data_IF_023458458784
#
_entry.id   IF_023458458784
#
_cell.length_a   1.000
_cell.length_b   1.000
_cell.length_c   1.000
_cell.angle_alpha   90.00
_cell.angle_beta   90.00
_cell.angle_gamma   90.00
#
_symmetry.space_group_name_H-M   'P 1'
#
loop_
_entity.id
_entity.type
_entity.pdbx_description
1 polymer ?
#
# COMPACT_ATOMS: atom_id res chain seq x y z
N UNK A 1 8.32 10.23 -17.11
CA UNK A 1 9.78 9.46 -16.37
C UNK A 1 9.48 8.40 -15.81
N UNK A 2 9.71 6.92 -16.08
CA UNK A 2 9.45 6.03 -15.79
C UNK A 2 10.56 5.26 -14.41
N UNK A 3 9.83 5.15 -13.14
CA UNK A 3 10.55 5.24 -12.32
C UNK A 3 9.96 3.59 -11.64
N UNK A 4 11.45 2.22 -11.55
CA UNK A 4 10.72 0.76 -11.07
C UNK A 4 11.48 1.00 -9.56
N UNK A 5 10.75 0.68 -8.61
CA UNK A 5 11.03 0.34 -6.97
C UNK A 5 10.66 -0.69 -6.65
N UNK A 6 11.51 -1.39 -5.47
CA UNK A 6 11.04 -2.71 -4.74
C UNK A 6 9.55 -1.63 -3.79
N UNK A 7 8.56 -2.46 -3.56
CA UNK A 7 7.50 -2.12 -2.68
C UNK A 7 7.92 -0.93 -1.26
N UNK A 8 9.43 -1.96 -1.07
CA UNK A 8 10.05 -0.91 0.40
C UNK A 8 10.34 0.13 0.10
N UNK A 9 10.96 0.82 -1.10
CA UNK A 9 11.42 1.52 -1.53
C UNK A 9 10.29 2.69 -1.97
N UNK A 10 9.14 2.02 -2.76
CA UNK A 10 7.88 3.07 -2.97
C UNK A 10 7.08 3.14 -1.59
N UNK A 11 6.87 2.10 -0.56
CA UNK A 11 6.05 2.89 0.98
C UNK A 11 6.72 4.09 1.47
N UNK A 12 8.21 3.81 1.08
CA UNK A 12 9.31 4.59 1.74
C UNK A 12 9.10 6.43 0.59
N UNK A 13 9.52 6.08 -0.18
CA UNK A 13 9.13 7.41 -0.55
C UNK A 13 7.52 7.96 -0.38
N UNK A 14 6.99 7.08 -0.36
CA UNK A 14 5.41 7.53 -0.19
C UNK A 14 4.92 7.87 1.35
N UNK A 15 6.39 7.75 2.19
CA UNK A 15 6.60 7.96 3.68
C UNK A 15 5.30 6.77 4.37
N UNK A 16 4.50 5.90 4.03
CA UNK A 16 4.04 5.10 4.43
C UNK A 16 4.69 4.37 5.64
N UNK A 17 6.11 3.88 5.30
CA UNK A 17 6.84 2.80 5.79
C UNK A 17 8.16 3.40 5.92
N UNK A 18 9.15 3.01 7.13
CA UNK A 18 10.49 3.49 7.21
C UNK A 18 11.48 3.01 5.88
N UNK A 19 12.90 2.95 5.74
CA UNK A 19 13.51 2.50 4.93
C UNK A 19 13.26 0.94 4.23
N UNK A 20 12.73 -0.19 5.86
CA UNK A 20 12.34 -1.83 5.38
C UNK A 20 10.84 -1.99 5.85
N UNK A 21 10.68 -2.82 4.98
CA UNK A 21 9.44 -3.48 5.27
C UNK A 21 9.45 -3.68 6.90
N UNK A 22 8.19 -3.99 7.45
CA UNK A 22 7.68 -4.55 8.41
C UNK A 22 7.93 -6.02 8.88
N UNK A 23 8.87 -6.62 10.05
CA UNK A 23 9.43 -7.93 10.20
C UNK A 23 8.68 -9.28 10.13
N UNK A 24 7.13 -8.53 10.08
CA UNK A 24 5.79 -9.45 9.81
C UNK A 24 5.55 -9.40 8.48
N UNK A 25 6.35 -8.85 7.17
CA UNK A 25 5.88 -9.17 5.72
C UNK A 25 7.43 -10.28 5.61
N UNK A 26 7.20 -10.96 5.27
CA UNK A 26 8.18 -12.70 5.23
C UNK A 26 8.50 -12.76 3.66
N UNK A 27 8.03 -12.05 2.56
CA UNK A 27 8.52 -11.91 1.39
C UNK A 27 7.62 -11.11 0.07
N UNK A 28 7.56 -10.88 -0.42
CA UNK A 28 7.71 -9.87 -1.04
C UNK A 28 8.19 -10.40 -2.61
N UNK A 29 7.10 -10.45 -3.82
CA UNK A 29 6.88 -11.02 -4.97
C UNK A 29 6.01 -10.17 -6.13
N UNK A 30 5.80 -10.75 -6.74
CA UNK A 30 5.21 -10.46 -7.94
C UNK A 30 4.82 -11.27 -9.55
N UNK A 31 4.40 -11.28 -10.45
CA UNK A 31 4.08 -11.72 -11.88
C UNK A 31 3.20 -10.95 -12.65
N UNK A 32 3.38 -10.50 -13.95
CA UNK A 32 3.22 -9.77 -14.49
C UNK A 32 2.06 -8.60 -14.08
N UNK A 33 1.17 -8.23 -13.88
CA UNK A 33 0.46 -7.01 -12.72
C UNK A 33 0.09 -7.24 -11.31
N UNK A 34 0.43 -8.37 -10.95
CA UNK A 34 -0.32 -8.52 -9.33
C UNK A 34 1.04 -8.39 -8.65
N UNK A 35 0.96 -7.99 -7.55
CA UNK A 35 1.95 -7.75 -6.49
C UNK A 35 1.97 -8.74 -5.71
N UNK A 36 2.73 -9.93 -4.98
CA UNK A 36 2.51 -10.82 -3.93
C UNK A 36 3.36 -10.61 -2.69
N UNK A 37 2.49 -10.81 -1.50
CA UNK A 37 2.84 -10.21 0.13
C UNK A 37 2.50 -11.53 0.40
N UNK A 38 3.69 -11.96 1.04
CA UNK A 38 3.36 -12.42 2.47
C UNK A 38 3.92 -12.38 3.22
N UNK A 39 2.95 -12.51 5.00
CA UNK A 39 2.87 -11.93 6.40
C UNK A 39 2.33 -12.86 7.28
N UNK A 40 3.91 -13.04 8.27
CA UNK A 40 3.74 -13.80 9.39
C UNK A 40 2.51 -12.90 10.52
N UNK A 41 1.40 -12.93 10.63
CA UNK A 41 0.90 -11.64 11.47
C UNK A 41 0.57 -12.70 12.84
N UNK A 42 1.59 -13.52 13.24
CA UNK A 42 2.11 -14.01 15.10
C UNK A 42 3.31 -12.83 14.96
N UNK A 43 4.20 -12.43 13.57
CA UNK A 43 5.46 -11.20 14.47
C UNK A 43 4.60 -9.99 14.61
N UNK A 44 3.04 -9.55 14.71
CA UNK A 44 2.50 -8.59 14.80
C UNK A 44 2.06 -8.13 16.34
N UNK A 45 2.25 -7.29 16.68
CA UNK A 45 2.26 -6.68 18.27
C UNK A 45 0.95 -6.11 18.30
N UNK A 46 -0.09 -6.72 18.95
CA UNK A 46 -1.70 -6.14 19.22
C UNK A 46 -2.54 -6.51 18.33
N UNK A 47 -2.11 -7.75 17.58
CA UNK A 47 -3.18 -8.34 16.75
C UNK A 47 -4.99 -8.42 17.52
N UNK A 48 -5.68 -7.74 16.76
CA UNK A 48 -7.63 -7.90 16.73
C UNK A 48 -7.78 -9.90 17.46
N UNK A 49 -8.25 -9.47 18.55
CA UNK A 49 -8.48 -10.76 19.05
C UNK A 49 -9.09 -12.00 17.67
N UNK A 50 -9.87 -11.38 16.93
CA UNK A 50 -10.44 -12.26 15.79
C UNK A 50 -9.34 -12.95 14.99
N UNK A 51 -8.35 -11.73 14.89
CA UNK A 51 -7.44 -12.06 13.62
C UNK A 51 -5.89 -12.84 14.74
N UNK A 52 -6.31 -13.00 15.67
CA UNK A 52 -4.79 -13.91 16.92
C UNK A 52 -5.49 -15.35 16.93
N UNK A 53 -6.97 -15.30 16.86
CA UNK A 53 -7.51 -16.74 16.73
C UNK A 53 -7.15 -17.45 15.50
N UNK A 54 -7.49 -16.60 14.31
CA UNK A 54 -7.02 -17.06 12.91
C UNK A 54 -5.76 -17.31 13.05
N UNK A 55 -5.09 -16.86 12.98
CA UNK A 55 -3.61 -16.78 12.98
C UNK A 55 -2.84 -18.32 14.16
N UNK A 56 -3.36 -18.76 14.86
CA UNK A 56 -3.01 -20.06 15.57
C UNK A 56 -3.20 -21.43 14.42
N UNK A 57 -4.44 -21.69 13.69
CA UNK A 57 -5.00 -22.36 12.57
C UNK A 57 -4.23 -21.93 11.30
N UNK A 58 -4.23 -21.11 10.43
CA UNK A 58 -3.22 -20.69 9.44
C UNK A 58 -2.45 -19.39 9.85
N UNK A 59 -1.21 -19.52 10.18
CA UNK A 59 -0.54 -18.65 10.41
C UNK A 59 0.00 -17.90 9.55
N UNK A 60 -0.03 -17.78 8.40
CA UNK A 60 0.44 -17.28 7.22
C UNK A 60 -0.84 -16.18 6.59
N UNK A 61 -0.69 -15.08 5.91
CA UNK A 61 -1.80 -14.42 5.32
C UNK A 61 -0.72 -13.68 3.77
N UNK A 62 -1.33 -14.53 2.75
CA UNK A 62 -0.92 -14.21 1.88
C UNK A 62 -2.26 -13.16 1.11
N UNK A 63 -1.81 -11.63 0.10
CA UNK A 63 -2.10 -10.98 -0.11
C UNK A 63 -1.65 -10.92 -1.50
N UNK A 64 -2.52 -10.59 -2.63
CA UNK A 64 -2.76 -10.29 -4.04
C UNK A 64 -3.13 -8.93 -3.94
N UNK A 65 -2.33 -8.03 -4.82
CA UNK A 65 -2.64 -6.26 -4.73
C UNK A 65 -2.01 -5.97 -5.91
N UNK A 66 -3.69 -5.51 -7.11
CA UNK A 66 -3.22 -5.62 -8.19
C UNK A 66 -3.60 -3.57 -7.84
N UNK A 67 -2.89 -2.81 -9.16
CA UNK A 67 -3.95 -1.82 -9.36
C UNK A 67 -4.66 -2.20 -10.24
N UNK A 68 -6.12 -1.42 -9.94
CA UNK A 68 -7.20 -1.32 -10.82
C UNK A 68 -7.61 -0.41 -11.59
N UNK A 69 -7.14 1.10 -10.87
CA UNK A 69 -7.50 1.99 -11.65
C UNK A 69 -6.39 3.44 -11.04
N UNK A 70 -6.38 4.10 -11.90
CA UNK A 70 -5.38 5.09 -11.50
C UNK A 70 -6.31 6.53 -12.13
N UNK A 71 -6.10 7.49 -11.31
CA UNK A 71 -7.34 8.79 -11.66
C UNK A 71 -6.68 9.95 -10.96
N UNK A 72 -6.28 11.23 -11.62
CA UNK A 72 -6.30 11.93 -10.74
C UNK A 72 -4.84 12.45 -9.52
N UNK A 73 -4.28 11.29 -9.55
CA UNK A 73 -2.81 11.11 -8.92
C UNK A 73 -3.23 9.76 -7.49
N UNK A 74 -4.32 9.16 -7.79
CA UNK A 74 -5.27 8.63 -6.86
C UNK A 74 -5.17 7.15 -7.68
N UNK A 75 -4.22 5.90 -7.16
CA UNK A 75 -4.12 4.53 -7.32
C UNK A 75 -5.08 3.89 -6.85
N UNK A 76 -6.14 3.13 -7.19
CA UNK A 76 -7.16 2.68 -6.22
C UNK A 76 -6.29 0.68 -6.72
N UNK A 77 -6.05 0.25 -5.30
CA UNK A 77 -5.34 -0.89 -5.32
C UNK A 77 -6.59 -2.25 -4.88
N UNK A 78 -6.71 -2.76 -5.70
CA UNK A 78 -7.73 -4.12 -5.29
C UNK A 78 -6.11 -5.05 -4.67
N UNK A 79 -7.16 -5.45 -3.53
CA UNK A 79 -6.57 -6.41 -2.45
C UNK A 79 -7.36 -7.61 -2.55
N UNK A 80 -6.88 -9.01 -2.96
CA UNK A 80 -7.36 -10.32 -2.59
C UNK A 80 -6.10 -10.44 -1.60
N UNK A 81 -7.15 -11.13 0.00
CA UNK A 81 -5.89 -11.46 0.87
C UNK A 81 -7.06 -12.81 1.53
N UNK A 82 -5.84 -13.45 1.86
CA UNK A 82 -6.51 -14.92 2.87
C UNK A 82 -5.94 -15.28 3.84
N UNK A 83 -6.24 -15.52 5.07
CA UNK A 83 -5.95 -15.85 6.15
C UNK A 83 -6.33 -16.67 6.98
N UNK A 84 -6.31 -17.72 7.39
CA UNK A 84 -7.09 -19.06 7.94
C UNK A 84 -8.47 -19.17 8.00
N UNK A 85 -9.15 -18.70 6.38
CA UNK A 85 -10.26 -19.12 6.35
C UNK A 85 -11.20 -17.42 6.43
N UNK A 86 -10.66 -16.79 6.84
CA UNK A 86 -10.83 -14.83 6.56
C UNK A 86 -10.57 -14.63 5.52
N UNK A 87 -11.80 -13.70 4.82
CA UNK A 87 -11.55 -13.19 3.34
C UNK A 87 -10.89 -11.76 3.51
N UNK A 88 -10.06 -11.39 2.06
CA UNK A 88 -10.25 -9.98 2.51
C UNK A 88 -10.75 -8.98 2.43
N UNK A 89 -11.76 -8.78 2.42
CA UNK A 89 -12.59 -7.38 3.15
C UNK A 89 -12.71 -7.75 4.86
N UNK A 90 -12.93 -8.73 5.30
CA UNK A 90 -12.79 -9.10 6.58
C UNK A 90 -11.91 -8.70 7.18
N UNK A 91 -10.46 -9.08 6.89
CA UNK A 91 -9.13 -8.50 6.93
C UNK A 91 -8.69 -6.98 7.06
N UNK A 92 -9.24 -6.19 5.92
CA UNK A 92 -9.20 -5.04 5.85
C UNK A 92 -10.22 -4.37 6.64
N UNK A 93 -11.07 -4.46 6.84
CA UNK A 93 -12.07 -4.11 7.58
C UNK A 93 -11.90 -3.76 9.23
N UNK A 94 -11.47 -4.79 9.53
CA UNK A 94 -9.84 -4.86 10.90
C UNK A 94 -8.87 -3.92 10.94
N UNK A 95 -8.37 -3.98 9.57
CA UNK A 95 -6.85 -3.15 9.50
C UNK A 95 -7.22 -1.46 9.46
N UNK A 96 -8.61 -1.26 9.45
CA UNK A 96 -8.94 0.14 8.77
C UNK A 96 -8.20 1.20 10.10
N UNK A 97 -8.94 1.06 10.84
CA UNK A 97 -8.50 1.53 12.20
C UNK A 97 -7.27 1.93 12.37
N UNK A 98 -6.38 0.83 12.31
CA UNK A 98 -4.82 0.98 12.64
C UNK A 98 -4.48 1.21 11.64
N UNK A 99 -4.82 1.75 9.96
CA UNK A 99 -4.31 2.54 8.78
C UNK A 99 -4.54 3.91 8.93
N UNK A 100 -5.84 4.19 9.70
CA UNK A 100 -5.89 5.39 10.04
C UNK A 100 -5.04 6.21 10.95
N UNK A 101 -4.76 5.35 12.44
CA UNK A 101 -4.37 5.59 12.93
C UNK A 101 -2.43 5.79 12.47
N UNK A 102 -1.71 4.54 11.75
CA UNK A 102 -0.72 4.52 10.81
C UNK A 102 -0.44 6.30 10.20
N UNK A 103 -1.56 6.52 9.30
CA UNK A 103 -1.87 7.89 8.65
C UNK A 103 -1.48 8.90 9.46
N UNK A 104 -2.18 9.07 10.62
CA UNK A 104 -2.75 10.42 11.43
C UNK A 104 -1.21 10.32 12.27
N UNK A 105 -0.25 9.01 12.47
CA UNK A 105 0.87 9.12 13.62
C UNK A 105 2.09 9.57 12.71
N UNK A 106 1.54 9.12 11.55
CA UNK A 106 3.33 9.59 10.69
C UNK A 106 2.69 11.16 9.82
N UNK A 107 1.80 12.04 10.14
CA UNK A 107 1.32 12.98 9.63
C UNK A 107 0.82 13.50 8.54
N UNK A 108 0.81 11.99 7.78
CA UNK A 108 0.50 12.21 6.72
C UNK A 108 -0.83 12.76 6.08
N UNK A 109 -1.17 13.45 4.90
CA UNK A 109 -2.23 13.92 3.97
C UNK A 109 -3.99 13.21 4.49
N UNK A 110 -4.59 13.73 5.27
CA UNK A 110 -5.88 13.32 5.81
C UNK A 110 -6.79 12.57 4.42
N UNK A 111 -7.31 11.55 4.44
CA UNK A 111 -7.63 10.95 3.21
C UNK A 111 -6.33 10.48 2.04
N UNK A 112 -5.08 10.58 2.35
CA UNK A 112 -4.14 10.03 1.39
C UNK A 112 -4.20 8.31 1.29
N UNK A 113 -4.96 7.17 2.30
CA UNK A 113 -4.66 6.20 2.36
C UNK A 113 -6.37 5.95 2.84
N UNK A 114 -7.37 5.22 2.02
CA UNK A 114 -8.54 5.03 2.44
C UNK A 114 -8.74 3.62 1.71
N UNK A 115 -9.64 2.65 2.86
CA UNK A 115 -9.91 1.54 2.44
C UNK A 115 -11.25 1.35 1.93
N UNK A 116 -11.91 1.23 0.61
CA UNK A 116 -12.90 1.23 0.12
C UNK A 116 -13.74 0.02 0.04
N UNK A 117 -14.69 -0.40 0.13
CA UNK A 117 -15.49 -1.75 -0.36
C UNK A 117 -14.91 -2.73 -1.31
N UNK A 118 -15.45 -3.84 -1.01
CA UNK A 118 -15.04 -4.48 -2.18
C UNK A 118 -13.50 -5.49 -1.53
N UNK A 119 -12.95 -4.72 -0.60
CA UNK A 119 -11.14 -4.98 -0.23
C UNK A 119 -10.90 -4.43 -1.58
N UNK A 120 -10.51 -3.13 -1.11
CA UNK A 120 -9.80 -2.08 -2.30
C UNK A 120 -9.34 -0.83 -1.42
N UNK A 121 -8.52 -0.51 -1.94
CA UNK A 121 -7.34 0.59 -1.15
C UNK A 121 -7.02 2.16 -2.34
N UNK A 122 -7.77 3.02 -1.98
CA UNK A 122 -7.71 4.35 -2.29
C UNK A 122 -6.20 4.95 -1.92
N UNK A 123 -5.04 5.01 -2.47
CA UNK A 123 -4.09 5.69 -2.38
C UNK A 123 -3.49 7.13 -3.27
N UNK A 124 -3.60 7.89 -2.81
CA UNK A 124 -3.26 9.40 -3.30
C UNK A 124 -1.56 9.78 -3.42
N UNK A 125 -1.32 9.07 -3.89
CA UNK A 125 -0.02 8.63 -4.75
C UNK A 125 0.71 10.34 -4.71
N UNK A 126 -0.27 11.32 -6.03
CA UNK A 126 0.45 12.23 -5.88
C UNK A 126 0.45 13.54 -4.82
N UNK A 127 -0.69 13.29 -3.85
CA UNK A 127 -0.36 14.10 -2.47
C UNK A 127 0.60 13.74 -1.38
N UNK A 128 0.81 11.93 -1.34
CA UNK A 128 1.61 11.42 -0.49
C UNK A 128 3.34 11.79 -0.85
N UNK A 129 3.55 11.73 -2.08
CA UNK A 129 4.96 12.15 -3.34
C UNK A 129 5.40 13.80 -3.29
N UNK A 130 3.80 14.51 -2.97
CA UNK A 130 4.46 15.95 -2.85
C UNK A 130 4.65 16.76 -1.40
N UNK A 131 3.98 15.54 -0.65
CA UNK A 131 4.63 16.19 0.87
C UNK A 131 6.53 15.83 1.00
N UNK A 132 6.74 15.19 0.32
CA UNK A 132 8.15 14.33 0.29
C UNK A 132 8.84 14.83 -0.94
N UNK A 133 8.73 14.78 -1.87
CA UNK A 133 9.10 15.18 -3.22
C UNK A 133 8.58 16.31 -3.76
N UNK A 134 8.76 17.55 -3.72
CA UNK A 134 7.80 18.54 -4.26
C UNK A 134 8.46 18.64 -6.02
N UNK A 135 7.68 19.49 -6.72
CA UNK A 135 7.97 19.62 -7.86
C UNK A 135 7.82 18.64 -8.99
N UNK A 136 6.95 17.21 -8.66
CA UNK A 136 6.89 15.88 -9.26
C UNK A 136 5.22 15.90 -9.64
N UNK A 137 4.97 15.45 -10.56
CA UNK A 137 3.18 14.93 -11.23
C UNK A 137 3.58 13.52 -11.74
N UNK A 138 2.29 12.94 -10.76
CA UNK A 138 2.67 11.70 -10.81
C UNK A 138 1.31 11.42 -11.83
N UNK A 139 1.75 10.78 -12.90
CA UNK A 139 0.61 9.94 -14.06
C UNK A 139 0.11 8.84 -14.16
N UNK A 140 0.97 7.80 -13.37
CA UNK A 140 0.25 6.45 -13.24
C UNK A 140 1.24 5.69 -12.19
N UNK A 141 0.60 4.70 -11.74
CA UNK A 141 1.69 3.91 -10.79
C UNK A 141 0.80 2.25 -11.53
N UNK A 142 1.75 0.80 -11.21
CA UNK A 142 1.66 0.06 -11.80
C UNK A 142 2.08 -0.63 -11.20
N UNK A 143 1.79 -1.93 -10.89
CA UNK A 143 2.58 -3.33 -9.96
C UNK A 143 3.41 -3.94 -11.50
N UNK A 144 4.28 -4.63 -11.88
CA UNK A 144 4.93 -4.90 -12.79
C UNK A 144 5.88 -6.16 -11.81
N UNK A 145 6.07 -7.06 -12.32
CA UNK A 145 7.51 -8.49 -12.42
C UNK A 145 7.50 -8.03 -10.43
N UNK A 146 6.66 -8.23 -9.66
CA UNK A 146 7.13 -7.75 -8.13
C UNK A 146 7.65 -6.14 -7.87
N UNK A 147 7.57 -5.45 -8.93
CA UNK A 147 8.29 -4.40 -8.51
C UNK A 147 6.98 -3.27 -8.74
N UNK A 148 7.24 -1.91 -8.13
CA UNK A 148 6.26 -1.03 -8.11
C UNK A 148 7.05 0.25 -9.09
N UNK A 149 5.93 0.91 -10.28
CA UNK A 149 6.71 1.40 -11.32
C UNK A 149 5.44 2.89 -11.05
N UNK A 150 6.51 3.92 -11.17
CA UNK A 150 5.30 5.08 -11.15
C UNK A 150 6.10 5.63 -12.58
N UNK A 151 5.39 6.31 -12.85
CA UNK A 151 4.99 7.33 -13.50
C UNK A 151 5.06 8.81 -13.39
N UNK A 152 6.05 9.93 -13.12
CA UNK A 152 6.46 11.16 -12.91
C UNK A 152 6.90 11.95 -14.14
N UNK A 153 6.71 13.15 -13.64
CA UNK A 153 7.18 14.59 -14.92
C UNK A 153 7.72 15.41 -13.63
N UNK A 154 8.47 15.77 -13.62
CA UNK A 154 9.26 17.19 -13.33
C UNK A 154 7.50 18.09 -13.01
N UNK A 155 6.94 18.63 -12.14
CA UNK A 155 6.01 19.89 -12.16
C UNK A 155 6.35 20.77 -13.05
N UNK A 156 6.04 21.41 -13.96
CA UNK A 156 6.95 22.83 -14.63
C UNK A 156 6.35 23.60 -13.26
N UNK A 157 7.31 24.51 -13.12
CA UNK A 157 6.97 25.66 -12.35
C UNK A 157 6.18 26.84 -13.32
N UNK A 158 5.18 27.56 -12.85
CA UNK A 158 4.36 28.15 -13.02
C UNK A 158 4.90 29.07 -13.38
N UNK A 159 4.81 29.50 -14.49
CA UNK A 159 5.62 30.54 -15.14
C UNK A 159 5.10 31.75 -14.89
N UNK A 160 6.08 32.67 -14.19
CA UNK A 160 5.72 33.99 -13.55
C UNK A 160 5.47 35.22 -14.15
N UNK A 161 4.09 35.11 -14.53
CA UNK A 161 3.65 36.88 -15.64
C UNK A 161 4.41 37.75 -15.13
#
# INVERSE_FOLDING_TARGET
MQQSMSLAEALHALGLLGRSLPRFVTSVGGSGDVLDVVADPRAVRNLPAALRLATRVVPTVHAHLRVVAFVDGVATVAVDASAGGLPAHKLLSLASSRIESVVTSKRLPYGSVRVLPGAQIALDVQRLLAERHPGYRVHGMVFHEGSVWLDVEPAEAPATA
#
